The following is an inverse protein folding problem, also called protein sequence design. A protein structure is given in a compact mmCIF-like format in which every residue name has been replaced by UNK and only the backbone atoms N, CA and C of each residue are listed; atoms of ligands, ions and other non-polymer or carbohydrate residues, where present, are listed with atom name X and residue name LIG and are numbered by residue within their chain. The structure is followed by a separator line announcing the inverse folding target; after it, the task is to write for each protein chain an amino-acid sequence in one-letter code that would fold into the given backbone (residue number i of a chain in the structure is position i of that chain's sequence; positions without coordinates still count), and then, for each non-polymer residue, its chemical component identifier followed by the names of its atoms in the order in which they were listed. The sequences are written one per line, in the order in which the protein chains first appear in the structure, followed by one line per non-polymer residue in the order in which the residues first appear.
data_IF_863948871937
#
_entry.id   IF_863948871937
#
_cell.length_a   1.000
_cell.length_b   1.000
_cell.length_c   1.000
_cell.angle_alpha   90.00
_cell.angle_beta   90.00
_cell.angle_gamma   90.00
#
_symmetry.space_group_name_H-M   'P 1'
#
loop_
_entity.id
_entity.type
_entity.pdbx_description
1 polymer ?
#
# COMPACT_ATOMS: atom_id res chain seq x y z
N UNK A 1 -3.62 26.86 -8.30
CA UNK A 1 -2.91 27.30 -6.79
C UNK A 1 -3.65 25.71 -6.14
N UNK A 2 -2.85 25.46 -4.87
CA UNK A 2 -3.39 23.94 -4.20
C UNK A 2 -4.57 23.92 -3.67
N UNK A 3 -5.35 24.64 -3.58
CA UNK A 3 -6.73 24.73 -2.91
C UNK A 3 -7.99 23.64 -3.48
N UNK A 4 -7.22 23.15 -4.79
CA UNK A 4 -8.25 22.11 -4.80
C UNK A 4 -8.01 20.29 -4.62
N UNK A 5 -7.27 20.52 -3.89
CA UNK A 5 -7.01 19.65 -2.96
C UNK A 5 -7.32 19.10 -1.52
N UNK A 6 -7.39 20.28 -1.00
CA UNK A 6 -7.82 20.55 0.49
C UNK A 6 -9.34 21.08 0.69
N UNK A 7 -9.91 20.61 2.10
CA UNK A 7 -10.84 21.86 2.70
C UNK A 7 -10.29 22.80 2.67
N UNK A 8 -10.81 24.11 3.05
CA UNK A 8 -10.99 26.14 3.20
C UNK A 8 -9.82 25.79 4.27
N UNK A 9 -10.22 24.90 5.20
CA UNK A 9 -9.05 25.10 6.83
C UNK A 9 -8.08 24.06 6.62
N UNK A 10 -7.72 23.44 5.33
CA UNK A 10 -6.25 22.70 5.38
C UNK A 10 -6.77 20.85 5.60
N UNK A 11 -8.09 20.73 5.93
CA UNK A 11 -8.23 19.64 6.25
C UNK A 11 -8.58 18.45 4.92
N UNK A 12 -8.18 17.37 5.17
CA UNK A 12 -9.27 16.79 3.85
C UNK A 12 -10.14 16.22 4.05
N UNK A 13 -11.42 16.04 3.19
CA UNK A 13 -12.41 15.43 3.41
C UNK A 13 -12.15 13.92 3.65
N UNK A 14 -13.83 13.47 3.51
CA UNK A 14 -14.03 12.22 3.99
C UNK A 14 -13.76 10.97 3.18
N UNK A 15 -14.09 11.36 1.90
CA UNK A 15 -13.70 11.16 0.41
C UNK A 15 -11.82 11.11 0.39
N UNK A 16 -11.32 11.80 0.68
CA UNK A 16 -10.21 12.34 0.59
C UNK A 16 -9.22 11.03 1.69
N UNK A 17 -9.45 10.99 3.10
CA UNK A 17 -9.41 10.48 3.45
C UNK A 17 -9.61 9.01 3.68
N UNK A 18 -10.71 8.40 3.57
CA UNK A 18 -10.88 7.23 2.54
C UNK A 18 -9.88 6.49 1.48
N UNK A 19 -9.90 7.24 0.92
CA UNK A 19 -8.77 6.54 -0.70
C UNK A 19 -7.57 7.20 -0.26
N UNK A 20 -6.36 7.91 0.66
CA UNK A 20 -5.35 8.01 1.60
C UNK A 20 -5.08 6.40 2.49
N UNK A 21 -6.53 6.08 3.14
CA UNK A 21 -6.50 5.03 3.67
C UNK A 21 -6.06 3.91 3.29
N UNK A 22 -7.32 3.65 2.42
CA UNK A 22 -7.34 2.55 1.38
C UNK A 22 -5.68 1.88 0.12
N UNK A 23 -5.06 2.73 0.65
CA UNK A 23 -3.72 2.18 0.35
C UNK A 23 -2.76 1.64 1.16
N UNK A 24 -3.28 2.37 2.11
CA UNK A 24 -2.66 1.90 3.96
C UNK A 24 -2.76 0.11 4.10
N UNK A 25 -3.89 0.40 3.76
CA UNK A 25 -4.26 -1.63 4.35
C UNK A 25 -3.25 -2.48 3.41
N UNK A 26 -2.62 -1.90 2.62
CA UNK A 26 -1.68 -3.39 1.48
C UNK A 26 -0.50 -3.22 2.14
N UNK A 27 0.13 -1.77 2.98
CA UNK A 27 1.45 -1.71 3.05
C UNK A 27 1.20 -2.08 5.21
N UNK A 28 -0.22 -2.10 5.85
CA UNK A 28 0.19 -2.86 7.14
C UNK A 28 0.07 -4.14 7.21
N UNK A 29 -0.59 -4.73 6.43
CA UNK A 29 -0.86 -6.59 6.23
C UNK A 29 0.22 -7.04 5.78
N UNK A 30 1.70 -6.93 5.52
CA UNK A 30 2.61 -7.38 5.05
C UNK A 30 2.76 -6.68 3.20
N UNK A 31 3.42 -6.10 2.67
CA UNK A 31 3.88 -5.62 1.79
C UNK A 31 2.92 -7.50 0.57
N UNK A 32 2.17 -6.99 -0.65
CA UNK A 32 1.89 -7.93 -1.35
C UNK A 32 3.01 -8.62 -1.60
N UNK A 33 4.09 -8.01 -1.84
CA UNK A 33 5.45 -8.88 -2.58
C UNK A 33 5.88 -9.38 -1.33
N UNK A 34 6.02 -9.47 0.18
CA UNK A 34 6.45 -10.13 1.08
C UNK A 34 5.57 -11.49 0.91
N UNK A 35 4.34 -11.67 0.88
CA UNK A 35 3.39 -12.60 0.88
C UNK A 35 3.85 -13.69 -0.68
N UNK A 36 3.96 -12.17 -1.86
CA UNK A 36 4.33 -13.29 -3.10
C UNK A 36 5.51 -14.04 -2.98
N UNK A 37 6.45 -13.73 -2.23
CA UNK A 37 7.85 -14.15 -2.25
C UNK A 37 7.48 -15.23 -1.01
N UNK A 38 6.80 -15.56 -0.22
CA UNK A 38 6.78 -16.86 1.08
C UNK A 38 5.79 -17.96 -0.48
N UNK A 39 4.70 -17.37 -0.97
CA UNK A 39 3.97 -18.25 -1.52
C UNK A 39 5.01 -19.01 -2.69
N UNK A 40 5.67 -18.09 -3.60
CA UNK A 40 6.61 -18.63 -4.27
C UNK A 40 7.99 -19.58 -4.05
N UNK A 41 8.77 -19.08 -2.89
CA UNK A 41 9.58 -19.92 -2.31
C UNK A 41 8.65 -21.18 -1.25
N UNK A 42 7.72 -21.00 -0.43
CA UNK A 42 7.55 -22.01 0.37
C UNK A 42 6.20 -23.21 -0.26
N UNK A 43 5.71 -22.62 -1.37
CA UNK A 43 4.11 -23.47 -1.89
C UNK A 43 4.55 -23.99 -3.22
N UNK A 44 5.23 -23.01 -3.81
CA UNK A 44 5.28 -23.63 -5.40
C UNK A 44 6.99 -23.93 -6.15
N UNK A 45 7.84 -23.81 -4.84
CA UNK A 45 9.33 -24.52 -4.38
C UNK A 45 10.30 -23.24 -5.72
N UNK A 46 9.30 -21.96 -5.94
CA UNK A 46 10.49 -21.23 -6.91
C UNK A 46 12.33 -20.37 -6.05
N UNK A 47 12.62 -20.48 -7.09
CA UNK A 47 14.27 -19.69 -6.42
C UNK A 47 14.33 -18.99 -5.85
N UNK A 48 14.47 -18.54 -4.72
CA UNK A 48 14.58 -17.45 -4.06
C UNK A 48 14.91 -16.00 -4.63
N UNK A 49 14.07 -14.71 -4.79
CA UNK A 49 14.42 -13.47 -5.27
C UNK A 49 15.80 -13.01 -4.45
N UNK A 50 16.66 -12.79 -5.81
CA UNK A 50 18.04 -11.88 -5.63
C UNK A 50 18.12 -10.62 -5.38
N UNK A 51 18.38 -10.49 -3.85
CA UNK A 51 19.03 -9.74 -2.85
C UNK A 51 19.80 -8.55 -3.40
N UNK A 52 19.29 -7.84 -3.90
CA UNK A 52 19.89 -6.47 -4.55
C UNK A 52 20.82 -5.57 -3.07
#
# INVERSE_FOLDING_TARGET
GVTALTLPDGEFSEWQRLYLFSRSDTIYGGSNEIQRNIIAERVLGLPREAKG
#
